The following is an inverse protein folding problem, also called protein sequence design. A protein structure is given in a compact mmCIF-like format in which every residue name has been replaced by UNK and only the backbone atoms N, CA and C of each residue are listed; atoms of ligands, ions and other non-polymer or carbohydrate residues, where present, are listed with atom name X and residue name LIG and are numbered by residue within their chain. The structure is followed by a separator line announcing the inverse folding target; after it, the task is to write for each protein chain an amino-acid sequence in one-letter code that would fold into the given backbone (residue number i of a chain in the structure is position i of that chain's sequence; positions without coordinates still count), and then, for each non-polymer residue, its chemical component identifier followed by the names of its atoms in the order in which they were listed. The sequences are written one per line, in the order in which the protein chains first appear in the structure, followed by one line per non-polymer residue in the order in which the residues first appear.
data_IF_280391254021
#
_entry.id   IF_280391254021
#
_cell.length_a   1.000
_cell.length_b   1.000
_cell.length_c   1.000
_cell.angle_alpha   90.00
_cell.angle_beta   90.00
_cell.angle_gamma   90.00
#
_symmetry.space_group_name_H-M   'P 1'
#
loop_
_entity.id
_entity.type
_entity.pdbx_description
1 polymer ?
#
# COMPACT_ATOMS: atom_id res chain seq x y z
N UNK A 1 -4.32 -23.31 15.65
CA UNK A 1 -3.46 -22.22 14.97
C UNK A 1 -3.97 -21.45 14.67
N UNK A 2 -4.17 -19.81 15.73
CA UNK A 2 -4.70 -18.99 15.60
C UNK A 2 -3.86 -17.82 14.73
N UNK A 3 -2.48 -18.11 14.92
CA UNK A 3 -1.54 -17.53 13.91
C UNK A 3 -1.18 -18.07 12.87
N UNK A 4 -1.26 -17.19 11.59
CA UNK A 4 -1.56 -17.03 10.51
C UNK A 4 -0.11 -18.06 9.46
N UNK A 5 1.05 -17.62 10.11
CA UNK A 5 2.41 -18.03 9.29
C UNK A 5 2.73 -19.48 9.86
N UNK A 6 2.21 -19.95 11.01
CA UNK A 6 1.99 -21.12 11.58
C UNK A 6 1.14 -22.26 10.81
N UNK A 7 0.57 -21.41 10.39
CA UNK A 7 -0.81 -22.71 9.46
C UNK A 7 -0.57 -22.87 8.40
N UNK A 8 -0.01 -21.66 7.65
CA UNK A 8 0.53 -21.91 5.87
C UNK A 8 2.20 -22.85 6.36
N UNK A 9 2.81 -22.62 7.26
CA UNK A 9 4.01 -22.98 7.36
C UNK A 9 3.87 -25.19 7.56
N UNK A 10 3.14 -25.17 8.15
CA UNK A 10 2.30 -26.53 8.99
C UNK A 10 1.54 -26.71 7.68
N UNK A 11 0.99 -26.15 6.74
CA UNK A 11 0.49 -26.96 5.85
C UNK A 11 1.17 -27.38 4.76
N UNK A 12 2.10 -26.09 4.26
CA UNK A 12 2.94 -26.62 3.26
C UNK A 12 4.49 -25.87 3.49
N UNK A 13 5.04 -26.66 4.45
CA UNK A 13 5.99 -26.30 4.54
C UNK A 13 7.65 -26.37 3.82
N UNK A 14 7.45 -26.30 2.59
CA UNK A 14 8.62 -26.44 1.42
C UNK A 14 8.36 -24.81 1.02
N UNK A 15 7.69 -24.33 1.21
CA UNK A 15 7.58 -23.08 0.63
C UNK A 15 7.79 -22.36 1.78
N UNK A 16 8.54 -21.12 1.39
CA UNK A 16 9.29 -20.07 2.37
C UNK A 16 7.86 -18.81 2.12
N UNK A 17 7.45 -18.30 2.91
CA UNK A 17 6.42 -17.39 3.37
C UNK A 17 6.78 -15.77 3.46
N UNK A 18 6.37 -15.02 2.92
CA UNK A 18 6.48 -13.83 3.65
C UNK A 18 5.86 -13.72 5.00
N UNK A 19 6.64 -12.55 5.83
CA UNK A 19 6.76 -12.22 6.59
C UNK A 19 5.60 -11.71 7.18
N UNK A 20 5.27 -10.49 6.48
CA UNK A 20 4.21 -9.89 6.66
C UNK A 20 3.43 -9.79 6.05
N UNK A 21 2.05 -10.80 6.27
CA UNK A 21 0.81 -11.08 5.95
C UNK A 21 -0.19 -9.91 5.82
N UNK A 22 -1.01 -9.50 4.82
CA UNK A 22 -1.61 -8.37 4.69
C UNK A 22 -3.20 -8.73 4.35
N UNK A 23 -4.05 -7.84 5.17
CA UNK A 23 -5.71 -8.45 4.88
C UNK A 23 -6.48 -7.11 3.73
N UNK A 24 -7.21 -8.07 3.41
CA UNK A 24 -7.82 -7.52 2.35
C UNK A 24 -9.20 -7.68 2.61
N UNK A 25 -10.31 -6.87 1.82
CA UNK A 25 -11.68 -6.88 2.04
C UNK A 25 -12.02 -7.07 0.92
N UNK A 26 -12.67 -8.26 0.66
CA UNK A 26 -13.91 -8.73 -0.13
C UNK A 26 -14.84 -7.57 -0.80
N UNK A 27 -15.46 -7.92 -1.59
CA UNK A 27 -16.56 -6.69 -2.42
C UNK A 27 -17.70 -7.29 -1.25
N UNK A 28 -17.70 -8.33 -0.72
CA UNK A 28 -18.81 -8.69 -0.13
C UNK A 28 -18.54 -8.45 1.92
N UNK A 29 -17.52 -7.53 2.07
CA UNK A 29 -16.96 -7.18 3.03
C UNK A 29 -16.47 -8.43 3.89
N UNK A 30 -15.78 -9.34 3.42
CA UNK A 30 -15.28 -9.96 4.20
C UNK A 30 -13.69 -10.36 4.36
N UNK A 31 -12.95 -10.51 5.79
CA UNK A 31 -11.74 -10.40 5.73
C UNK A 31 -11.06 -11.58 5.36
N UNK A 32 -10.15 -11.37 4.28
CA UNK A 32 -9.41 -12.53 3.63
C UNK A 32 -7.91 -11.98 4.11
N UNK A 33 -6.28 -12.65 4.69
CA UNK A 33 -5.49 -12.97 4.45
C UNK A 33 -4.56 -12.93 3.52
N UNK A 34 -3.62 -12.75 2.90
CA UNK A 34 -2.69 -12.56 1.58
C UNK A 34 -1.60 -12.43 2.31
N UNK A 35 -1.00 -13.64 1.44
CA UNK A 35 0.34 -14.03 1.79
C UNK A 35 1.05 -14.72 0.74
N UNK A 36 2.28 -13.68 0.12
CA UNK A 36 3.36 -14.41 -0.62
C UNK A 36 4.29 -16.03 -0.20
N UNK A 37 3.80 -16.50 -0.97
CA UNK A 37 4.71 -17.74 -0.95
C UNK A 37 6.01 -18.09 -1.93
N UNK A 38 7.10 -18.30 -1.95
CA UNK A 38 8.27 -18.02 -2.43
C UNK A 38 8.68 -19.99 -2.30
N UNK A 39 8.80 -20.40 -3.87
CA UNK A 39 10.11 -21.55 -4.41
C UNK A 39 11.20 -20.73 -4.11
N UNK A 40 11.88 -21.86 -3.42
CA UNK A 40 13.68 -21.41 -2.90
C UNK A 40 14.50 -22.47 -3.81
N UNK A 41 15.61 -22.75 -3.98
CA UNK A 41 16.58 -23.36 -3.75
C UNK A 41 18.09 -22.86 -3.82
N UNK A 42 19.29 -23.89 -3.33
CA UNK A 42 20.68 -23.53 -2.73
C UNK A 42 21.71 -23.82 -4.17
N UNK A 43 20.94 -24.35 -5.30
CA UNK A 43 22.14 -24.84 -6.04
C UNK A 43 21.28 -24.86 -8.00
N UNK A 44 20.93 -23.81 -8.03
CA UNK A 44 20.48 -23.29 -9.23
C UNK A 44 21.63 -22.86 -9.82
N UNK A 45 21.92 -23.52 -11.47
CA UNK A 45 23.16 -23.33 -12.23
C UNK A 45 23.29 -22.02 -12.45
N UNK A 46 24.31 -21.07 -12.52
CA UNK A 46 24.61 -19.95 -13.19
C UNK A 46 23.71 -18.72 -12.41
N UNK A 47 24.21 -18.92 -11.32
CA UNK A 47 22.80 -18.13 -10.50
C UNK A 47 23.87 -17.43 -9.36
N UNK A 48 23.78 -16.11 -8.42
CA UNK A 48 24.38 -15.78 -7.87
C UNK A 48 23.83 -16.37 -6.41
N UNK A 49 24.44 -16.29 -5.65
CA UNK A 49 24.30 -17.18 -4.37
C UNK A 49 24.25 -15.70 -3.58
N UNK A 50 22.85 -15.63 -2.75
CA UNK A 50 22.35 -14.50 -2.10
C UNK A 50 22.53 -15.26 -0.25
N UNK A 51 23.36 -14.69 0.72
CA UNK A 51 22.81 -15.29 1.85
C UNK A 51 21.68 -15.60 2.32
N UNK A 52 21.54 -16.75 3.04
CA UNK A 52 20.38 -17.22 3.40
C UNK A 52 19.31 -17.74 3.11
N UNK A 53 19.38 -17.25 1.97
CA UNK A 53 17.87 -17.75 0.70
C UNK A 53 18.43 -18.38 -0.40
N UNK A 54 19.63 -18.77 -0.56
CA UNK A 54 19.78 -19.83 -1.70
C UNK A 54 20.02 -18.64 -3.44
N UNK A 55 20.54 -19.32 -4.41
CA UNK A 55 20.55 -18.57 -5.49
C UNK A 55 19.65 -18.97 -6.30
N UNK A 56 17.97 -18.95 -6.09
CA UNK A 56 17.06 -19.45 -6.61
C UNK A 56 15.58 -18.48 -5.95
N UNK A 57 14.90 -17.99 -6.45
CA UNK A 57 14.18 -17.14 -5.65
C UNK A 57 12.74 -16.89 -6.65
N UNK A 58 11.56 -17.39 -6.72
CA UNK A 58 10.79 -17.13 -7.21
C UNK A 58 8.88 -16.86 -6.69
N UNK A 59 8.41 -16.25 -6.70
CA UNK A 59 7.37 -15.67 -5.61
C UNK A 59 5.89 -16.11 -6.59
N UNK A 60 6.03 -17.70 -6.23
CA UNK A 60 4.98 -19.17 -7.35
C UNK A 60 3.75 -19.12 -6.85
N UNK A 61 3.63 -19.02 -5.48
CA UNK A 61 2.19 -18.69 -4.97
C UNK A 61 2.16 -17.77 -4.38
N UNK A 62 0.39 -16.92 -4.34
CA UNK A 62 -0.31 -16.09 -3.39
C UNK A 62 -1.42 -17.54 -2.66
N UNK A 63 -1.06 -17.40 -1.32
CA UNK A 63 -1.93 -17.64 -0.05
C UNK A 63 -2.75 -16.96 0.70
N UNK A 64 -4.06 -17.08 0.38
CA UNK A 64 -5.28 -16.68 0.94
C UNK A 64 -5.37 -17.84 2.33
N UNK A 65 -6.06 -16.70 3.14
CA UNK A 65 -6.77 -17.46 4.44
C UNK A 65 -8.34 -16.81 4.66
N UNK A 66 -9.18 -17.00 4.54
CA UNK A 66 -10.27 -16.79 5.24
C UNK A 66 -9.95 -16.49 6.73
N UNK A 67 -10.65 -15.13 7.10
CA UNK A 67 -10.27 -14.79 8.56
C UNK A 67 -11.24 -15.49 9.75
N UNK A 68 -12.48 -15.59 8.92
CA UNK A 68 -13.33 -16.27 9.61
C UNK A 68 -13.86 -17.43 9.86
N UNK A 69 -13.57 -18.41 8.65
CA UNK A 69 -13.23 -20.27 9.11
C UNK A 69 -11.59 -20.51 8.80
N UNK A 70 -11.20 -19.70 8.56
CA UNK A 70 -9.91 -20.66 8.35
C UNK A 70 -9.06 -21.32 7.13
N UNK A 71 -10.02 -21.15 6.28
CA UNK A 71 -9.85 -22.08 4.79
C UNK A 71 -8.44 -21.31 4.22
N UNK A 72 -7.86 -22.22 4.14
CA UNK A 72 -6.42 -22.12 3.02
C UNK A 72 -6.37 -22.06 1.77
N UNK A 73 -6.34 -21.63 0.73
CA UNK A 73 -6.36 -21.85 -0.64
C UNK A 73 -4.67 -21.47 -0.64
N UNK A 74 -4.10 -22.35 -1.94
CA UNK A 74 -2.93 -21.54 -2.41
C UNK A 74 -3.34 -21.87 -3.90
N UNK A 75 -3.02 -20.05 -4.97
CA UNK A 75 -2.79 -19.85 -5.70
C UNK A 75 -1.21 -19.99 -6.83
N UNK A 76 -1.33 -20.56 -7.45
CA UNK A 76 0.22 -20.35 -8.61
C UNK A 76 0.18 -19.18 -9.14
N UNK A 77 1.00 -18.22 -8.93
CA UNK A 77 1.21 -17.05 -9.76
C UNK A 77 2.06 -16.64 -10.92
N UNK A 78 3.29 -17.44 -10.52
CA UNK A 78 4.37 -18.17 -11.31
C UNK A 78 3.67 -19.52 -12.08
N UNK A 79 3.84 -19.69 -13.50
CA UNK A 79 2.82 -21.04 -13.79
C UNK A 79 4.14 -21.01 -14.49
N UNK A 80 5.70 -20.19 -14.65
CA UNK A 80 6.82 -21.10 -15.52
C UNK A 80 7.82 -21.70 -14.66
N UNK A 81 7.27 -21.46 -12.83
CA UNK A 81 8.70 -21.68 -12.20
C UNK A 81 8.07 -23.12 -11.99
N UNK A 82 9.56 -24.18 -12.57
CA UNK A 82 9.84 -25.46 -12.28
C UNK A 82 9.74 -26.05 -10.98
N UNK A 83 9.56 -25.15 -10.21
CA UNK A 83 9.69 -25.45 -8.50
C UNK A 83 8.14 -26.17 -8.51
N UNK A 84 7.35 -25.05 -8.13
CA UNK A 84 5.91 -25.26 -8.29
C UNK A 84 5.02 -26.07 -8.64
N UNK A 85 5.51 -26.14 -10.12
CA UNK A 85 5.36 -26.97 -11.01
C UNK A 85 5.40 -28.41 -10.72
N UNK A 86 6.42 -29.09 -9.95
CA UNK A 86 6.85 -30.37 -9.20
C UNK A 86 6.30 -30.46 -7.87
N UNK A 87 6.11 -29.73 -7.37
CA UNK A 87 4.93 -29.66 -6.21
C UNK A 87 3.50 -29.83 -6.48
N UNK A 88 2.90 -28.91 -7.46
CA UNK A 88 1.34 -29.60 -7.99
C UNK A 88 1.81 -30.89 -8.43
N UNK A 89 2.32 -31.40 -9.03
CA UNK A 89 2.34 -32.96 -9.89
C UNK A 89 2.22 -33.87 -7.61
N UNK A 90 3.18 -33.35 -7.38
CA UNK A 90 3.16 -34.43 -5.93
C UNK A 90 2.17 -34.20 -4.82
N UNK A 91 1.29 -33.00 -5.01
CA UNK A 91 0.37 -32.55 -4.43
C UNK A 91 -1.03 -32.12 -5.09
N UNK A 92 -1.63 -33.72 -5.61
CA UNK A 92 -3.02 -33.28 -6.74
C UNK A 92 -4.10 -32.68 -5.55
N UNK A 93 -4.77 -31.36 -6.23
CA UNK A 93 -5.79 -30.50 -6.29
C UNK A 93 -5.68 -29.51 -4.92
N UNK A 94 -4.16 -29.36 -4.30
CA UNK A 94 -3.60 -28.45 -3.74
C UNK A 94 -3.41 -26.87 -4.15
N UNK A 95 -2.73 -26.98 -5.48
CA UNK A 95 -2.68 -25.66 -5.98
C UNK A 95 -3.30 -25.27 -6.75
N UNK A 96 -4.00 -24.11 -7.48
CA UNK A 96 -5.27 -23.73 -7.67
C UNK A 96 -3.96 -22.72 -9.33
N UNK A 97 -4.46 -22.76 -10.68
CA UNK A 97 -3.82 -21.43 -11.05
C UNK A 97 -4.53 -20.04 -10.63
N UNK A 98 -3.47 -19.10 -10.67
CA UNK A 98 -4.30 -17.89 -9.85
C UNK A 98 -5.30 -17.53 -10.66
N UNK A 99 -5.65 -17.62 -12.24
CA UNK A 99 -7.18 -17.48 -13.07
C UNK A 99 -8.07 -18.02 -12.08
N UNK A 100 -8.15 -19.19 -11.27
CA UNK A 100 -9.42 -19.46 -10.06
C UNK A 100 -9.48 -18.67 -9.09
N UNK A 101 -8.51 -17.60 -9.08
CA UNK A 101 -8.64 -16.79 -7.85
C UNK A 101 -10.04 -15.82 -7.89
N UNK A 102 -10.70 -15.34 -7.42
CA UNK A 102 -12.05 -14.27 -7.66
C UNK A 102 -11.28 -13.19 -7.87
N UNK A 103 -11.54 -12.31 -8.81
CA UNK A 103 -12.00 -11.54 -9.24
C UNK A 103 -11.06 -9.95 -8.56
N UNK A 104 -11.89 -9.86 -7.41
CA UNK A 104 -12.25 -8.78 -6.28
C UNK A 104 -10.41 -9.39 -5.35
N UNK A 105 -10.12 -10.42 -5.43
CA UNK A 105 -9.09 -10.81 -4.80
C UNK A 105 -7.84 -10.40 -5.36
N UNK A 106 -8.32 -10.84 -6.56
CA UNK A 106 -6.83 -10.65 -7.55
C UNK A 106 -6.61 -9.46 -8.00
N UNK A 107 -7.41 -8.48 -7.98
CA UNK A 107 -7.21 -6.70 -7.84
C UNK A 107 -6.30 -6.21 -6.58
N UNK A 108 -6.48 -7.22 -5.54
CA UNK A 108 -5.37 -6.70 -4.34
C UNK A 108 -4.55 -7.31 -3.96
N UNK A 109 -3.63 -8.12 -5.38
CA UNK A 109 -2.16 -8.55 -5.48
C UNK A 109 -1.42 -7.41 -5.53
N UNK A 110 -0.06 -7.11 -4.12
CA UNK A 110 0.56 -6.43 -4.72
C UNK A 110 1.82 -7.30 -4.98
N UNK A 111 3.08 -6.77 -5.83
CA UNK A 111 4.17 -7.28 -5.63
C UNK A 111 5.01 -7.27 -4.53
N UNK A 112 5.77 -8.14 -4.10
CA UNK A 112 6.22 -8.44 -2.82
C UNK A 112 7.35 -7.84 -2.59
N UNK A 113 7.22 -7.28 -1.24
CA UNK A 113 8.59 -6.37 -0.79
C UNK A 113 10.20 -7.04 -0.48
N UNK A 114 9.59 -8.37 -0.34
CA UNK A 114 11.02 -9.32 0.05
C UNK A 114 11.72 -9.52 -1.28
N UNK A 115 11.04 -9.59 -2.03
CA UNK A 115 11.65 -10.19 -3.71
C UNK A 115 11.91 -9.40 -4.25
N UNK A 116 10.95 -8.25 -4.27
CA UNK A 116 11.69 -6.79 -4.94
C UNK A 116 12.99 -6.04 -4.36
N UNK A 117 13.13 -6.52 -3.03
CA UNK A 117 14.38 -5.89 -1.98
C UNK A 117 15.56 -6.46 -2.57
N UNK A 118 15.22 -8.12 -2.84
CA UNK A 118 16.57 -9.41 -3.40
C UNK A 118 16.64 -8.56 -4.53
N UNK A 119 15.98 -8.13 -5.54
CA UNK A 119 15.84 -7.96 -6.98
C UNK A 119 16.81 -6.68 -6.81
N UNK A 120 16.46 -5.69 -6.07
CA UNK A 120 16.96 -4.22 -6.20
C UNK A 120 18.22 -4.57 -6.01
N UNK A 121 18.66 -5.23 -4.85
CA UNK A 121 20.34 -5.28 -4.37
C UNK A 121 21.17 -6.39 -5.67
N UNK A 122 20.49 -7.30 -6.07
CA UNK A 122 21.14 -7.99 -7.06
C UNK A 122 21.24 -6.51 -8.16
N UNK A 123 20.20 -6.01 -8.79
CA UNK A 123 20.17 -5.32 -9.91
C UNK A 123 21.46 -4.41 -8.97
N UNK A 124 21.45 -3.87 -8.15
CA UNK A 124 23.03 -2.83 -7.57
C UNK A 124 24.36 -3.15 -8.25
N UNK A 125 24.81 -4.21 -8.41
CA UNK A 125 26.17 -5.09 -9.06
C UNK A 125 25.70 -5.38 -10.45
N UNK A 126 24.16 -6.57 -10.99
CA UNK A 126 24.27 -6.53 -12.19
C UNK A 126 23.95 -5.79 -13.36
N UNK A 127 23.39 -4.46 -13.51
CA UNK A 127 22.81 -3.87 -14.24
C UNK A 127 24.26 -3.50 -15.14
N UNK A 128 24.62 -3.31 -14.94
CA UNK A 128 26.73 -3.57 -15.48
C UNK A 128 26.82 -4.79 -16.45
N UNK A 129 26.94 -4.48 -17.36
CA UNK A 129 27.01 -5.18 -19.30
C UNK A 129 28.62 -5.51 -19.30
N UNK A 130 28.92 -4.32 -19.09
CA UNK A 130 30.45 -4.31 -19.32
C UNK A 130 31.55 -5.31 -18.90
N UNK A 131 32.09 -6.00 -19.44
CA UNK A 131 32.85 -6.97 -18.65
C UNK A 131 33.78 -6.36 -17.90
N UNK A 132 34.67 -5.52 -18.04
CA UNK A 132 35.86 -4.06 -17.36
C UNK A 132 35.07 -3.46 -16.21
N UNK A 133 33.84 -2.77 -16.51
CA UNK A 133 33.38 -2.00 -15.70
C UNK A 133 32.98 -2.94 -14.73
N UNK A 134 32.82 -4.57 -15.07
CA UNK A 134 31.83 -5.17 -13.89
C UNK A 134 32.84 -5.57 -13.10
N UNK A 135 33.66 -6.01 -13.20
CA UNK A 135 35.33 -6.51 -12.73
C UNK A 135 35.83 -5.70 -11.75
N UNK A 136 35.82 -4.01 -12.28
CA UNK A 136 36.50 -2.96 -11.60
C UNK A 136 35.55 -2.33 -10.75
N UNK A 137 33.86 -2.91 -10.60
CA UNK A 137 33.11 -2.68 -10.14
C UNK A 137 32.66 -0.92 -9.85
N UNK A 138 33.06 -0.43 -11.23
CA UNK A 138 33.11 1.07 -11.45
C UNK A 138 32.13 1.84 -11.13
N UNK A 139 30.45 1.59 -11.71
CA UNK A 139 29.07 1.73 -11.47
C UNK A 139 28.78 0.84 -10.64
N UNK A 140 29.13 0.69 -9.48
CA UNK A 140 28.35 0.05 -8.00
C UNK A 140 27.01 1.11 -7.50
N UNK A 141 26.09 -0.16 -7.83
CA UNK A 141 25.12 1.03 -6.84
C UNK A 141 24.40 0.22 -5.34
N UNK A 142 23.66 1.16 -4.64
CA UNK A 142 23.16 0.88 -3.52
C UNK A 142 21.72 1.35 -3.28
N UNK A 143 20.97 1.09 -2.52
CA UNK A 143 19.69 0.99 -1.71
C UNK A 143 20.09 2.75 -0.93
N UNK A 144 19.97 3.49 -0.98
CA UNK A 144 20.43 4.27 0.31
C UNK A 144 19.71 4.01 1.66
N UNK A 145 20.49 4.91 2.72
CA UNK A 145 20.62 4.40 3.92
C UNK A 145 19.36 5.77 4.35
N UNK A 146 18.59 5.54 5.12
CA UNK A 146 17.54 6.70 6.04
C UNK A 146 17.17 6.52 7.09
N UNK A 147 17.35 7.93 7.90
CA UNK A 147 16.70 7.69 9.42
C UNK A 147 15.54 7.17 9.89
N UNK A 148 15.21 6.29 10.43
CA UNK A 148 13.81 6.02 10.95
C UNK A 148 14.02 5.07 12.02
N UNK A 149 13.02 4.98 12.82
CA UNK A 149 12.56 5.20 14.08
C UNK A 149 14.26 5.02 15.56
N UNK A 150 14.42 6.18 14.98
CA UNK A 150 15.93 6.40 15.66
C UNK A 150 17.37 5.60 15.24
N UNK A 151 17.19 5.19 14.19
CA UNK A 151 18.51 4.82 13.94
C UNK A 151 18.63 4.61 12.27
N UNK A 152 19.66 4.82 11.65
CA UNK A 152 20.04 4.82 10.14
C UNK A 152 20.13 3.43 9.71
N UNK A 153 19.40 2.77 9.24
CA UNK A 153 18.96 1.95 8.45
C UNK A 153 18.77 2.08 6.54
N UNK A 154 19.11 0.48 6.00
CA UNK A 154 19.04 0.94 4.76
C UNK A 154 17.03 0.86 4.86
N UNK A 155 16.96 1.68 3.81
CA UNK A 155 15.62 2.02 2.88
C UNK A 155 14.52 0.84 2.57
N UNK A 156 13.59 0.52 3.14
CA UNK A 156 12.60 0.01 2.48
C UNK A 156 11.82 0.13 1.18
N UNK A 157 11.60 -0.60 0.09
CA UNK A 157 10.99 -0.25 -1.15
C UNK A 157 9.32 -0.14 -0.25
N UNK A 158 8.93 0.89 -0.83
CA UNK A 158 7.59 1.25 -0.33
C UNK A 158 6.46 1.66 -1.28
N UNK A 159 5.62 0.93 -0.91
CA UNK A 159 4.11 0.82 -1.97
C UNK A 159 3.78 2.56 -2.24
N UNK A 160 3.36 2.90 -3.39
CA UNK A 160 2.40 4.47 -3.48
C UNK A 160 1.58 4.23 -4.91
N UNK A 161 0.64 4.98 -4.76
CA UNK A 161 0.09 5.13 -6.03
C UNK A 161 0.16 6.38 -7.01
N UNK A 162 1.07 6.22 -8.30
CA UNK A 162 1.15 7.56 -8.69
C UNK A 162 1.00 7.28 -10.26
N UNK A 163 1.02 7.77 -11.62
CA UNK A 163 1.35 7.96 -12.67
C UNK A 163 2.68 8.00 -13.31
N UNK A 164 3.15 6.97 -13.01
CA UNK A 164 4.80 6.46 -14.14
C UNK A 164 5.02 7.39 -15.05
N UNK A 165 5.97 7.96 -14.78
CA UNK A 165 6.10 9.16 -16.42
C UNK A 165 6.78 7.94 -17.44
N UNK A 166 6.42 8.52 -19.02
CA UNK A 166 7.06 7.99 -19.80
C UNK A 166 6.21 6.54 -20.33
N UNK A 167 5.88 5.85 -19.52
CA UNK A 167 5.15 4.68 -19.78
C UNK A 167 4.17 3.76 -18.67
N UNK A 168 3.69 5.25 -18.18
CA UNK A 168 1.91 4.91 -17.43
C UNK A 168 0.80 6.50 -18.12
N UNK A 169 0.03 5.81 -18.51
CA UNK A 169 -1.44 6.52 -18.79
C UNK A 169 -2.04 7.21 -17.64
N UNK A 170 -2.48 6.24 -16.59
CA UNK A 170 -3.10 6.74 -15.83
C UNK A 170 -2.51 6.24 -14.44
N UNK A 171 -3.06 6.57 -13.23
CA UNK A 171 -2.49 6.29 -12.22
C UNK A 171 -2.03 4.50 -11.76
N UNK A 172 -1.35 3.81 -11.01
CA UNK A 172 -1.03 2.36 -10.61
C UNK A 172 -0.69 2.70 -9.34
N UNK A 173 -1.07 1.43 -8.75
CA UNK A 173 -0.35 0.58 -7.83
C UNK A 173 1.10 0.13 -8.06
N UNK A 174 2.27 1.43 -7.42
CA UNK A 174 3.68 0.50 -7.39
C UNK A 174 4.30 -0.02 -6.27
N UNK A 175 5.42 -0.94 -6.25
CA UNK A 175 6.14 -0.40 -5.24
C UNK A 175 7.85 -0.19 -5.96
N UNK A 176 8.54 0.87 -4.81
CA UNK A 176 9.89 1.49 -5.42
C UNK A 176 10.44 1.64 -4.15
N UNK A 177 11.72 1.68 -5.10
CA UNK A 177 12.99 2.19 -4.08
C UNK A 177 13.98 2.94 -4.72
N UNK A 178 14.42 4.26 -4.19
CA UNK A 178 15.40 4.69 -4.45
C UNK A 178 17.09 4.37 -4.68
N UNK A 179 18.05 4.69 -5.57
CA UNK A 179 18.95 4.14 -5.85
C UNK A 179 19.74 5.33 -6.12
N UNK A 180 21.42 4.71 -5.16
CA UNK A 180 22.40 5.58 -5.09
C UNK A 180 23.80 4.87 -5.50
N UNK A 181 24.94 6.30 -6.17
CA UNK A 181 26.02 5.17 -6.26
C UNK A 181 26.69 4.32 -4.71
N UNK A 182 27.37 3.46 -4.98
CA UNK A 182 27.81 2.71 -3.83
C UNK A 182 28.88 4.13 -2.57
N UNK A 183 29.24 4.93 -3.55
CA UNK A 183 30.49 5.92 -2.72
C UNK A 183 29.61 7.15 -2.74
N UNK A 184 28.74 7.76 -2.91
CA UNK A 184 27.77 8.94 -2.51
C UNK A 184 26.82 8.59 -2.26
N UNK A 185 25.93 9.93 -1.91
CA UNK A 185 24.99 9.85 -1.42
C UNK A 185 24.14 10.51 -2.51
N UNK A 186 24.14 11.40 -3.31
CA UNK A 186 22.94 11.58 -4.43
C UNK A 186 22.44 10.22 -4.90
N UNK A 187 21.03 10.67 -5.47
CA UNK A 187 20.47 9.86 -6.06
C UNK A 187 20.56 9.53 -7.57
N UNK A 188 20.45 8.17 -8.29
CA UNK A 188 20.90 8.34 -10.18
C UNK A 188 19.98 7.24 -10.38
N UNK A 189 19.14 6.96 -9.79
CA UNK A 189 17.83 5.92 -10.11
C UNK A 189 16.93 5.78 -9.32
N UNK A 190 15.64 5.33 -9.90
CA UNK A 190 14.84 4.54 -8.49
C UNK A 190 14.45 3.48 -9.38
N UNK A 191 13.71 2.52 -9.06
CA UNK A 191 13.29 0.92 -9.57
C UNK A 191 12.02 1.23 -9.03
N UNK A 192 11.04 0.71 -9.70
CA UNK A 192 9.84 -0.16 -9.58
C UNK A 192 9.33 -0.60 -9.86
N UNK A 193 8.56 -1.53 -9.51
CA UNK A 193 7.62 -2.96 -10.00
C UNK A 193 6.06 -2.20 -9.85
N UNK A 194 5.45 -2.48 -11.37
CA UNK A 194 3.87 -2.54 -11.11
C UNK A 194 3.59 -3.61 -10.47
N UNK A 195 2.06 -2.87 -9.54
CA UNK A 195 0.84 -3.99 -9.07
C UNK A 195 -0.04 -4.01 -10.15
N UNK A 196 -0.76 -3.64 -10.57
CA UNK A 196 -1.94 -3.79 -11.68
C UNK A 196 -1.71 -4.57 -12.73
N UNK A 197 -2.78 -5.49 -12.95
CA UNK A 197 -3.16 -5.51 -14.24
C UNK A 197 -3.12 -4.78 -15.66
N UNK A 198 -2.66 -4.87 -16.71
CA UNK A 198 -2.29 -6.03 -16.71
C UNK A 198 -0.38 -6.21 -17.10
N UNK A 199 0.04 -5.60 -15.95
CA UNK A 199 1.68 -4.77 -16.28
C UNK A 199 2.15 -5.71 -14.92
N UNK A 200 1.32 -6.26 -13.88
CA UNK A 200 2.11 -6.61 -12.82
C UNK A 200 2.99 -7.45 -12.97
N UNK A 201 4.22 -7.12 -12.39
CA UNK A 201 5.67 -7.79 -12.37
C UNK A 201 6.33 -7.24 -12.96
N UNK A 202 5.88 -6.18 -13.96
CA UNK A 202 7.43 -5.28 -14.88
C UNK A 202 7.58 -4.78 -13.91
N UNK A 203 8.72 -4.67 -14.05
CA UNK A 203 9.92 -3.35 -13.54
C UNK A 203 10.58 -2.54 -14.51
N UNK A 204 10.64 -1.80 -14.30
CA UNK A 204 11.40 -0.70 -14.58
C UNK A 204 12.68 0.25 -13.62
N UNK A 205 13.32 0.79 -14.51
CA UNK A 205 14.44 1.73 -13.64
C UNK A 205 14.14 2.64 -14.60
N UNK A 206 14.23 4.01 -13.74
CA UNK A 206 13.70 5.26 -13.71
C UNK A 206 15.83 6.35 -13.88
N UNK A 207 16.47 6.61 -14.63
CA UNK A 207 17.55 6.93 -14.48
C UNK A 207 17.45 8.64 -14.37
N UNK A 208 18.00 8.95 -13.18
CA UNK A 208 18.29 10.58 -13.42
C UNK A 208 19.95 10.92 -13.90
N UNK A 209 19.16 12.25 -15.23
CA UNK A 209 20.24 12.89 -16.21
C UNK A 209 21.70 12.87 -15.07
N UNK A 210 22.74 12.62 -15.32
CA UNK A 210 24.36 12.49 -14.95
C UNK A 210 24.49 14.17 -14.33
N UNK A 211 24.01 15.09 -15.10
CA UNK A 211 24.03 16.09 -14.74
C UNK A 211 23.72 16.95 -13.91
N UNK A 212 22.65 16.47 -13.33
CA UNK A 212 21.37 16.88 -12.08
C UNK A 212 22.13 16.05 -11.02
N UNK A 213 21.94 17.14 -10.18
CA UNK A 213 22.33 16.68 -8.92
C UNK A 213 21.62 16.64 -7.88
N UNK A 214 20.78 15.44 -7.87
CA UNK A 214 19.62 14.73 -7.00
C UNK A 214 19.82 14.67 -5.33
N UNK A 215 19.45 15.36 -5.13
CA UNK A 215 19.80 14.79 -3.30
C UNK A 215 18.75 13.43 -2.94
N UNK A 216 20.13 12.40 -2.44
CA UNK A 216 19.38 11.56 -1.99
C UNK A 216 18.91 11.77 -0.65
N UNK A 217 18.14 10.40 0.10
CA UNK A 217 17.87 10.36 1.60
C UNK A 217 18.04 10.79 2.58
N UNK A 218 19.75 10.74 2.62
CA UNK A 218 20.37 10.77 3.52
C UNK A 218 20.84 12.12 3.67
N UNK A 219 20.38 12.77 2.53
CA UNK A 219 21.05 14.33 2.26
C UNK A 219 19.74 14.98 2.76
N UNK A 220 18.70 14.76 2.26
CA UNK A 220 17.83 15.16 2.86
C UNK A 220 17.58 15.56 4.28
N UNK A 221 17.15 14.47 4.72
CA UNK A 221 17.42 14.07 6.28
C UNK A 221 18.17 14.59 6.98
N UNK A 222 19.33 14.72 6.35
CA UNK A 222 20.99 15.36 7.03
C UNK A 222 19.83 17.57 7.00
N UNK A 223 20.00 17.80 6.20
CA UNK A 223 19.50 18.80 5.49
C UNK A 223 17.78 19.51 6.28
N UNK A 224 16.97 18.60 6.57
CA UNK A 224 16.03 18.59 7.42
C UNK A 224 16.41 18.79 8.83
N UNK A 225 17.40 17.89 9.51
CA UNK A 225 18.13 18.05 10.77
C UNK A 225 18.75 19.52 10.90
N UNK A 226 18.81 19.60 9.82
CA UNK A 226 20.14 21.45 10.01
C UNK A 226 19.06 22.27 9.98
N UNK A 227 17.82 22.11 10.02
CA UNK A 227 16.78 23.46 9.90
C UNK A 227 16.70 23.63 11.45
N UNK A 228 16.71 25.06 11.81
CA UNK A 228 17.35 25.27 12.81
C UNK A 228 15.54 25.62 13.66
N UNK A 229 14.32 25.89 12.97
CA UNK A 229 13.00 26.04 13.44
C UNK A 229 12.38 24.12 13.74
N UNK A 230 13.12 23.24 12.83
CA UNK A 230 12.79 21.87 12.98
C UNK A 230 13.46 21.07 14.29
N UNK A 231 14.53 21.65 14.38
CA UNK A 231 16.14 20.74 15.39
C UNK A 231 15.82 21.98 16.84
N UNK A 232 14.85 22.73 16.62
CA UNK A 232 14.54 23.31 18.09
C UNK A 232 13.20 22.82 18.33
N UNK A 233 12.20 22.47 17.74
CA UNK A 233 11.07 21.54 18.09
C UNK A 233 11.26 20.83 18.51
N UNK A 234 12.21 19.53 17.41
CA UNK A 234 12.40 18.29 17.83
C UNK A 234 13.07 17.75 19.32
N UNK A 235 13.83 18.98 19.62
CA UNK A 235 14.51 19.50 20.60
C UNK A 235 13.78 19.23 21.87
N UNK A 236 12.63 19.95 21.97
CA UNK A 236 11.83 20.73 22.74
C UNK A 236 10.75 18.70 23.15
N UNK A 237 10.11 18.37 21.70
CA UNK A 237 9.48 17.04 21.34
C UNK A 237 10.41 16.28 22.22
N UNK A 238 11.30 15.85 22.20
CA UNK A 238 11.86 15.11 22.75
C UNK A 238 12.80 14.80 24.09
N UNK A 239 12.03 15.46 24.77
CA UNK A 239 12.15 16.11 26.44
C UNK A 239 10.99 15.29 27.22
N UNK A 240 11.40 15.72 28.90
CA UNK A 240 10.02 15.18 29.43
C UNK A 240 9.46 13.97 29.38
N UNK A 241 9.40 12.99 28.73
CA UNK A 241 8.98 11.47 29.00
C UNK A 241 8.77 11.13 27.54
N UNK A 242 8.96 12.04 26.76
CA UNK A 242 7.93 11.59 25.21
C UNK A 242 9.54 11.44 24.32
N UNK A 243 8.89 10.87 23.35
CA UNK A 243 9.89 10.00 22.03
C UNK A 243 9.76 10.59 20.68
N UNK A 244 10.46 11.68 19.99
CA UNK A 244 9.90 11.69 18.41
C UNK A 244 10.14 10.05 17.71
N UNK A 245 9.04 9.85 16.91
CA UNK A 245 9.73 8.88 16.57
C UNK A 245 9.07 9.68 14.79
N UNK A 246 10.47 8.70 13.92
CA UNK A 246 10.69 9.27 12.34
C UNK A 246 9.97 8.10 11.47
N UNK A 247 8.91 8.85 10.69
CA UNK A 247 8.83 7.98 9.68
C UNK A 247 9.29 7.68 8.38
N UNK A 248 8.91 6.57 7.68
CA UNK A 248 9.54 6.42 6.61
C UNK A 248 9.92 7.81 5.86
N UNK A 249 10.64 7.74 5.22
CA UNK A 249 11.19 8.77 4.25
C UNK A 249 10.32 8.23 2.87
N UNK A 250 9.76 8.91 2.23
CA UNK A 250 9.43 8.70 0.55
C UNK A 250 9.66 9.45 0.09
N UNK A 251 10.19 9.44 -1.46
CA UNK A 251 10.85 10.04 -2.41
C UNK A 251 9.84 9.90 -3.31
N UNK A 252 9.05 11.20 -3.81
CA UNK A 252 8.02 10.50 -4.49
C UNK A 252 8.43 11.81 -5.82
N UNK A 253 8.75 10.99 -7.34
CA UNK A 253 8.93 11.64 -8.28
C UNK A 253 7.11 12.36 -9.18
N UNK A 254 7.55 13.46 -9.12
CA UNK A 254 6.60 14.10 -9.67
C UNK A 254 6.83 15.18 -11.20
N UNK A 255 6.55 14.65 -12.56
CA UNK A 255 7.24 14.85 -13.52
C UNK A 255 8.39 14.56 -13.29
N UNK A 256 9.38 16.27 -13.83
CA UNK A 256 10.74 16.42 -13.54
C UNK A 256 11.40 16.23 -12.40
N UNK A 257 10.90 16.62 -10.69
CA UNK A 257 11.11 16.88 -9.91
C UNK A 257 10.43 15.86 -8.57
N UNK A 258 11.19 16.02 -7.85
CA UNK A 258 11.57 15.25 -6.72
C UNK A 258 10.54 15.70 -5.73
N UNK A 259 9.57 15.44 -4.76
CA UNK A 259 8.93 15.67 -3.56
C UNK A 259 9.53 14.57 -2.82
N UNK A 260 9.85 15.20 -1.32
CA UNK A 260 10.47 14.01 0.13
C UNK A 260 9.05 14.61 0.88
N UNK A 261 8.76 13.62 1.13
CA UNK A 261 8.06 13.54 2.52
C UNK A 261 8.18 12.74 3.95
N UNK A 262 7.96 12.52 4.84
CA UNK A 262 8.25 12.34 6.05
C UNK A 262 7.64 12.32 7.21
N UNK A 263 6.88 11.73 7.36
CA UNK A 263 5.65 12.05 8.86
C UNK A 263 6.48 11.79 10.08
N UNK A 264 6.42 12.84 11.25
CA UNK A 264 6.67 12.39 12.60
C UNK A 264 5.68 12.39 13.25
N UNK A 265 5.72 11.32 13.75
CA UNK A 265 4.95 10.83 15.24
C UNK A 265 5.60 11.23 17.24
N UNK A 266 4.80 11.39 17.68
CA UNK A 266 5.26 11.35 19.27
C UNK A 266 4.58 10.32 20.11
N UNK A 267 5.51 9.60 20.86
CA UNK A 267 5.17 8.72 21.34
C UNK A 267 5.28 8.69 23.08
N UNK A 268 5.45 8.82 24.26
CA UNK A 268 5.14 8.21 25.66
C UNK A 268 6.16 7.08 25.17
N UNK A 269 7.47 7.32 26.66
CA UNK A 269 8.97 6.65 26.56
C UNK A 269 8.10 5.25 27.27
N UNK A 270 7.38 5.28 27.34
CA UNK A 270 6.61 4.04 28.15
C UNK A 270 5.29 3.44 27.45
N UNK A 271 5.43 3.31 26.51
CA UNK A 271 4.53 2.10 25.97
C UNK A 271 2.78 3.35 25.17
N UNK A 272 3.19 4.37 24.87
CA UNK A 272 2.21 5.32 24.20
C UNK A 272 2.09 4.96 22.93
N UNK A 273 0.74 5.00 22.87
CA UNK A 273 0.60 4.81 20.79
C UNK A 273 0.80 5.93 19.98
N UNK A 274 2.35 6.11 18.98
CA UNK A 274 2.44 7.04 18.06
C UNK A 274 1.37 8.25 17.67
N UNK A 275 1.47 8.65 17.66
CA UNK A 275 -0.09 10.37 17.02
C UNK A 275 1.56 11.26 16.15
N UNK A 276 0.71 10.80 14.94
CA UNK A 276 1.03 12.16 14.14
C UNK A 276 1.19 13.24 14.36
N UNK A 277 1.82 13.86 14.49
CA UNK A 277 2.18 15.35 14.98
C UNK A 277 2.85 16.34 13.84
N UNK A 278 3.60 16.18 12.33
CA UNK A 278 3.93 16.67 11.57
C UNK A 278 4.16 15.98 10.58
N UNK A 279 4.32 16.56 8.78
CA UNK A 279 4.80 16.24 7.81
C UNK A 279 5.87 17.15 7.59
N UNK A 280 6.88 16.49 6.96
CA UNK A 280 7.71 17.54 6.29
C UNK A 280 8.07 17.22 5.10
N UNK A 281 7.74 18.57 4.56
CA UNK A 281 7.97 18.29 3.08
C UNK A 281 9.13 19.01 2.54
N UNK A 282 9.85 18.26 1.75
CA UNK A 282 11.15 18.93 1.02
C UNK A 282 10.79 19.00 -0.24
N UNK A 283 11.28 19.81 -0.70
CA UNK A 283 11.26 20.27 -2.46
C UNK A 283 12.13 21.18 -2.93
N UNK A 284 13.25 21.04 -3.94
CA UNK A 284 14.30 21.74 -3.91
C UNK A 284 15.24 22.27 -2.92
N UNK A 285 15.41 23.17 -2.37
CA UNK A 285 15.55 23.56 -1.56
C UNK A 285 15.07 24.57 -0.36
N UNK A 286 13.60 24.10 -0.31
CA UNK A 286 12.36 24.58 0.53
C UNK A 286 12.27 23.14 2.01
N UNK A 287 12.13 23.32 2.56
CA UNK A 287 11.81 22.86 3.95
C UNK A 287 10.44 23.61 4.75
N UNK A 288 9.67 22.21 5.03
CA UNK A 288 8.54 22.80 5.48
C UNK A 288 8.16 21.76 6.39
N UNK A 289 7.94 22.01 7.49
CA UNK A 289 7.15 20.87 8.84
C UNK A 289 5.94 21.37 9.02
N UNK A 290 4.43 21.16 8.92
CA UNK A 290 3.50 21.59 9.23
C UNK A 290 2.75 20.42 9.90
N UNK A 291 1.54 20.83 10.40
CA UNK A 291 0.44 19.78 10.66
C UNK A 291 0.20 18.16 10.05
N UNK A 292 -0.20 19.09 8.40
CA UNK A 292 -0.14 18.15 7.89
C UNK A 292 0.31 18.46 6.30
N UNK A 293 0.14 17.32 5.36
CA UNK A 293 0.80 16.77 3.98
C UNK A 293 0.29 18.26 3.39
N UNK A 294 -0.83 18.95 3.45
CA UNK A 294 -1.68 19.70 2.71
C UNK A 294 -1.01 21.19 3.03
N UNK A 295 -0.86 21.52 4.27
CA UNK A 295 -0.48 22.90 4.86
C UNK A 295 1.30 23.03 4.09
N UNK A 296 1.96 21.43 4.81
CA UNK A 296 3.94 21.38 4.31
C UNK A 296 3.68 21.87 2.76
N UNK A 297 2.71 21.63 1.88
CA UNK A 297 2.59 21.62 0.33
C UNK A 297 2.40 23.09 0.10
N UNK A 298 1.52 23.80 0.85
CA UNK A 298 0.72 25.10 0.56
C UNK A 298 2.29 26.01 0.98
N UNK A 299 3.05 25.95 2.46
CA UNK A 299 4.26 26.45 2.88
C UNK A 299 5.21 26.49 1.63
N UNK A 300 5.43 25.69 0.83
CA UNK A 300 6.45 25.01 -0.13
C UNK A 300 6.09 25.69 -1.21
N UNK A 301 5.16 25.97 -2.01
CA UNK A 301 4.60 26.05 -2.99
C UNK A 301 4.30 27.42 -3.21
N UNK A 302 4.01 27.89 -1.97
CA UNK A 302 3.00 29.54 -1.79
C UNK A 302 1.71 29.70 -2.61
N UNK A 303 0.73 28.44 -2.53
CA UNK A 303 -0.29 28.55 -2.80
C UNK A 303 -1.28 27.39 -2.31
N UNK A 304 -2.52 28.14 -2.20
CA UNK A 304 -3.29 27.53 -1.11
C UNK A 304 -3.54 26.31 -2.26
N UNK A 305 -3.27 24.94 -2.38
CA UNK A 305 -4.12 23.86 -2.42
C UNK A 305 -4.88 23.94 -1.21
N UNK A 306 -6.46 24.43 -1.58
CA UNK A 306 -7.12 23.90 -1.27
C UNK A 306 -7.36 22.21 -1.30
N UNK A 307 -7.98 21.30 -0.16
CA UNK A 307 -8.35 20.18 -0.51
C UNK A 307 -8.22 19.78 -1.32
N UNK A 308 -8.16 19.02 -2.66
CA UNK A 308 -9.13 18.13 -3.17
C UNK A 308 -9.98 17.56 -2.74
N UNK A 309 -11.09 18.60 -2.12
CA UNK A 309 -12.43 18.44 -1.72
C UNK A 309 -11.96 16.53 -2.89
N UNK A 310 -12.51 15.49 -2.59
CA UNK A 310 -13.01 14.56 -2.62
C UNK A 310 -14.61 15.51 -3.10
N UNK A 311 -14.43 15.53 -4.54
CA UNK A 311 -15.82 14.97 -5.78
C UNK A 311 -15.42 13.34 -5.45
N UNK A 312 -15.90 13.02 -4.02
CA UNK A 312 -17.04 12.10 -4.07
C UNK A 312 -17.88 13.14 -5.19
N UNK A 313 -17.87 11.56 -6.11
CA UNK A 313 -19.03 11.91 -6.80
C UNK A 313 -20.21 11.25 -6.32
N UNK A 314 -20.67 12.45 -5.33
CA UNK A 314 -21.79 12.67 -5.59
C UNK A 314 -22.10 13.16 -7.49
N UNK A 315 -22.37 12.09 -8.29
CA UNK A 315 -22.99 12.42 -9.04
C UNK A 315 -24.32 13.37 -8.29
N UNK A 316 -24.62 14.35 -8.88
CA UNK A 316 -26.44 14.32 -8.39
C UNK A 316 -27.39 13.52 -8.52
N UNK A 317 -27.08 12.40 -7.55
CA UNK A 317 -28.41 12.04 -7.40
C UNK A 317 -29.80 12.49 -7.77
N UNK A 318 -29.73 12.11 -8.98
CA UNK A 318 -31.27 12.93 -9.82
C UNK A 318 -31.89 13.32 -8.36
N UNK A 319 -32.58 15.07 -8.59
CA UNK A 319 -32.98 15.54 -7.02
C UNK A 319 -34.24 14.45 -6.59
N UNK A 320 -34.34 13.45 -5.99
CA UNK A 320 -35.12 12.59 -5.57
C UNK A 320 -35.42 12.15 -4.27
N UNK A 321 -33.81 12.79 -3.48
CA UNK A 321 -33.30 12.54 -1.97
C UNK A 321 -34.53 13.38 -1.33
N UNK A 322 -35.09 14.76 -1.85
CA UNK A 322 -36.49 15.33 -0.95
C UNK A 322 -37.81 14.76 -1.09
N UNK A 323 -37.69 13.72 -2.03
CA UNK A 323 -38.74 12.79 -2.28
C UNK A 323 -38.82 11.50 -1.93
N UNK A 324 -37.67 10.65 -1.55
CA UNK A 324 -37.37 9.55 -0.77
C UNK A 324 -37.17 9.72 0.85
N UNK A 325 -37.06 10.77 1.34
CA UNK A 325 -37.34 11.48 2.76
C UNK A 325 -38.23 11.71 2.94
N UNK A 326 -39.18 12.34 2.23
CA UNK A 326 -40.66 12.40 2.15
C UNK A 326 -41.98 11.44 2.98
N UNK A 327 -41.37 10.46 1.81
CA UNK A 327 -41.92 9.29 1.44
C UNK A 327 -41.96 8.05 2.77
N UNK A 328 -40.65 8.21 3.18
CA UNK A 328 -39.85 7.85 4.02
C UNK A 328 -40.48 8.24 5.79
N UNK A 329 -40.79 9.43 5.92
CA UNK A 329 -41.39 10.34 6.97
C UNK A 329 -42.82 9.83 7.05
N UNK A 330 -42.87 10.32 6.04
CA UNK A 330 -44.96 10.12 5.49
C UNK A 330 -45.46 8.19 5.64
N UNK A 331 -44.15 7.26 5.57
CA UNK A 331 -44.38 5.79 5.72
C UNK A 331 -44.62 5.44 7.28
N UNK A 332 -43.12 6.68 7.87
CA UNK A 332 -43.50 6.68 9.55
C UNK A 332 -44.45 6.97 10.01
N UNK A 333 -44.76 8.42 9.60
CA UNK A 333 -46.23 8.70 10.90
C UNK A 333 -47.72 8.11 10.30
N UNK A 334 -47.57 7.44 9.04
CA UNK A 334 -48.83 6.34 8.68
C UNK A 334 -48.84 4.86 9.71
N UNK A 335 -47.27 4.45 9.95
CA UNK A 335 -47.46 3.40 10.61
C UNK A 335 -47.76 4.17 12.21
N UNK A 336 -47.09 5.01 12.70
CA UNK A 336 -47.65 5.59 13.89
C UNK A 336 -49.25 5.70 14.33
N UNK A 337 -49.98 6.18 13.48
CA UNK A 337 -51.43 6.36 13.38
C UNK A 337 -51.79 4.83 13.30
N UNK A 338 -51.64 4.13 12.25
CA UNK A 338 -52.09 2.54 12.50
C UNK A 338 -51.95 2.16 13.98
N UNK A 339 -50.48 2.63 14.24
CA UNK A 339 -50.34 1.84 16.13
C UNK A 339 -51.47 2.84 16.84
N UNK A 340 -51.84 3.78 16.86
CA UNK A 340 -52.95 4.14 17.46
C UNK A 340 -54.51 3.93 17.19
N UNK A 341 -54.51 4.09 16.08
CA UNK A 341 -56.29 3.23 15.86
C UNK A 341 -56.26 1.47 16.49
N UNK A 342 -54.93 0.77 15.94
CA UNK A 342 -55.06 -0.55 16.84
C UNK A 342 -55.24 -0.64 18.39
N UNK A 343 -54.67 0.81 18.86
CA UNK A 343 -54.78 0.68 20.51
C UNK A 343 -56.28 1.15 20.78
N UNK A 344 -57.26 2.45 19.88
CA UNK A 344 -58.29 2.48 19.92
C UNK A 344 -58.97 0.64 19.28
N UNK A 345 -58.52 -0.14 19.35
CA UNK A 345 -59.73 -1.46 18.67
C UNK A 345 -60.18 -1.36 17.25
N UNK A 346 -59.93 -0.12 16.45
CA UNK A 346 -60.30 0.51 15.19
C UNK A 346 -59.63 -0.34 14.11
N UNK A 347 -59.80 -1.71 14.36
CA UNK A 347 -59.25 -2.46 12.96
C UNK A 347 -59.69 -2.12 11.24
N UNK A 348 -60.76 -1.40 11.21
CA UNK A 348 -60.52 -0.92 9.70
C UNK A 348 -59.82 0.61 9.26
N UNK A 349 -59.73 1.41 10.50
CA UNK A 349 -58.62 2.49 10.68
C UNK A 349 -57.38 1.71 10.60
N UNK A 350 -57.06 0.91 10.94
CA UNK A 350 -55.85 -0.13 11.04
C UNK A 350 -55.51 -0.16 9.71
N UNK A 351 -56.46 -0.99 9.30
CA UNK A 351 -56.32 -1.69 7.92
C UNK A 351 -55.99 -0.78 6.66
N UNK A 352 -56.80 0.56 6.74
CA UNK A 352 -56.63 1.92 5.72
C UNK A 352 -55.55 2.51 6.26
N UNK A 353 -54.43 2.26 6.95
CA UNK A 353 -53.50 3.26 7.50
C UNK A 353 -52.59 2.26 7.04
N UNK A 354 -52.31 0.91 7.39
CA UNK A 354 -51.52 -0.60 6.81
C UNK A 354 -51.06 -0.26 5.45
N UNK A 355 -52.42 -0.27 5.03
CA UNK A 355 -52.27 -0.14 2.88
C UNK A 355 -51.84 0.57 2.68
N UNK A 356 -52.07 2.08 2.63
CA UNK A 356 -51.28 3.39 2.79
C UNK A 356 -49.34 3.08 3.08
N UNK A 357 -48.99 2.17 4.01
CA UNK A 357 -47.59 2.47 4.38
C UNK A 357 -47.35 1.12 3.44
N UNK A 358 -47.84 0.25 3.11
CA UNK A 358 -47.31 -1.07 1.85
C UNK A 358 -47.65 -0.14 0.54
N UNK A 359 -48.72 0.63 0.34
CA UNK A 359 -48.05 1.39 -1.00
C UNK A 359 -46.66 2.43 -1.21
N UNK A 360 -46.58 3.38 0.11
CA UNK A 360 -45.22 4.13 0.13
C UNK A 360 -44.40 3.83 0.19
N UNK A 361 -43.94 2.13 0.81
CA UNK A 361 -42.79 1.59 0.62
C UNK A 361 -42.90 0.71 -0.93
N UNK A 362 -43.90 0.69 -1.72
CA UNK A 362 -43.77 0.07 -2.85
C UNK A 362 -43.11 0.88 -4.01
N UNK A 363 -43.90 2.74 -3.77
CA UNK A 363 -43.32 3.33 -4.07
C UNK A 363 -41.63 4.17 -3.91
N UNK A 364 -41.21 3.59 -2.60
CA UNK A 364 -39.92 3.76 -1.85
C UNK A 364 -39.42 2.89 -3.00
N UNK A 365 -39.46 1.43 -3.18
CA UNK A 365 -39.04 0.44 -3.81
C UNK A 365 -38.67 0.39 -5.08
N UNK A 366 -39.90 1.21 -5.86
CA UNK A 366 -39.43 1.14 -7.32
C UNK A 366 -38.57 3.05 -7.45
N UNK A 367 -38.07 3.31 -6.68
CA UNK A 367 -37.22 4.82 -6.89
C UNK A 367 -36.13 4.58 -6.43
N UNK A 368 -36.30 3.40 -5.37
CA UNK A 368 -34.66 3.00 -5.38
C UNK A 368 -33.69 1.81 -6.02
N UNK A 369 -34.82 1.18 -7.10
CA UNK A 369 -34.18 0.42 -8.30
C UNK A 369 -33.76 1.62 -9.69
#
# INVERSE_FOLDING_TARGET
NRQILERVNKAMPFLIYDRDPYMVITENGRLVWMIDGYTTANSYPYSATLSELGNYIRNSVKVTIDAYNGTVSFYIADSTDPLINAYSRIFPGVFKPVSLMPTDLRSHIRYPQALFTIQAKVYSLYHMTDPQVFYNKEDLWKIPESFSEGATETMMPYYTIMKLAEVGKTEEFILMVPLSPAKKENMIAWLAARCDEPNYGKMLVFDFPKQNLVYGPEQIESRINQDPEISKTLTLWNQGGSRVIWGSLLVIPVEQSLIYVQPLYIAAQSGGVPELKRVIVSYGNSIAMEETLEKSLNTIFGKTFEPLAQEASSQPVPNNSSDVKSLISEAGHQFESAQEELKRGNWAGYGNAMQKVEQLLKDLGNKIK
#
